data_IF_719259324793
#
_entry.id   IF_719259324793
#
_cell.length_a   1.000
_cell.length_b   1.000
_cell.length_c   1.000
_cell.angle_alpha   90.00
_cell.angle_beta   90.00
_cell.angle_gamma   90.00
#
_symmetry.space_group_name_H-M   'P 1'
#
loop_
_entity.id
_entity.type
_entity.pdbx_description
1 polymer ?
#
# COMPACT_ATOMS: atom_id res chain seq x y z
N UNK A 1 -42.68 4.58 -22.35
CA UNK A 1 -41.53 5.60 -21.83
C UNK A 1 -40.40 5.09 -20.91
N UNK A 2 -39.56 5.09 -21.42
CA UNK A 2 -38.23 4.43 -20.82
C UNK A 2 -38.26 5.45 -19.69
N UNK A 3 -38.13 5.57 -18.10
CA UNK A 3 -37.58 6.32 -17.40
C UNK A 3 -35.95 6.21 -17.47
N UNK A 4 -35.06 7.30 -18.10
CA UNK A 4 -33.71 7.19 -17.58
C UNK A 4 -33.11 7.89 -16.34
N UNK A 5 -32.98 6.69 -15.86
CA UNK A 5 -32.82 6.60 -14.01
C UNK A 5 -31.32 7.12 -14.39
N UNK A 6 -31.24 8.57 -14.38
CA UNK A 6 -30.12 9.78 -14.13
C UNK A 6 -29.78 9.90 -12.92
N UNK A 7 -28.04 9.78 -12.59
CA UNK A 7 -27.62 10.26 -11.47
C UNK A 7 -27.89 11.58 -11.57
N UNK A 8 -28.13 12.16 -10.50
CA UNK A 8 -28.02 13.67 -9.63
C UNK A 8 -27.07 13.88 -9.85
N UNK A 9 -27.04 15.92 -9.48
CA UNK A 9 -25.73 16.23 -9.27
C UNK A 9 -25.09 16.01 -8.26
N UNK A 10 -25.81 16.33 -7.31
CA UNK A 10 -25.86 16.16 -5.42
C UNK A 10 -25.38 14.19 -5.64
N UNK A 11 -25.71 13.56 -6.65
CA UNK A 11 -24.83 11.70 -6.17
C UNK A 11 -23.58 11.80 -6.96
N UNK A 12 -23.74 12.67 -8.17
CA UNK A 12 -22.11 12.73 -8.62
C UNK A 12 -20.57 13.87 -7.72
N UNK A 13 -21.22 14.91 -7.38
CA UNK A 13 -20.66 15.57 -6.54
C UNK A 13 -20.11 14.66 -5.00
N UNK A 14 -20.77 13.59 -4.72
CA UNK A 14 -20.62 12.83 -3.36
C UNK A 14 -19.86 11.94 -4.34
N UNK A 15 -19.29 10.95 -5.58
CA UNK A 15 -18.82 10.09 -5.71
C UNK A 15 -17.22 10.41 -5.30
N UNK A 16 -16.31 11.45 -5.51
CA UNK A 16 -14.92 11.61 -5.75
C UNK A 16 -14.63 11.17 -4.34
N UNK A 17 -15.23 11.21 -3.34
CA UNK A 17 -15.08 10.94 -1.46
C UNK A 17 -15.81 9.24 -1.42
N UNK A 18 -16.72 8.76 -2.00
CA UNK A 18 -17.59 7.44 -2.04
C UNK A 18 -16.25 6.72 -2.91
N UNK A 19 -15.68 6.92 -3.72
CA UNK A 19 -14.50 6.45 -4.68
C UNK A 19 -12.74 6.65 -3.49
N UNK A 20 -12.85 7.91 -2.96
CA UNK A 20 -11.88 7.71 -2.23
C UNK A 20 -12.21 6.45 -0.80
N UNK A 21 -13.29 6.48 -0.38
CA UNK A 21 -13.58 5.57 0.46
C UNK A 21 -13.70 4.65 0.53
N UNK A 22 -13.77 3.70 -0.63
CA UNK A 22 -13.66 2.40 -1.15
C UNK A 22 -12.20 1.83 -1.45
N UNK A 23 -11.86 2.75 -2.02
CA UNK A 23 -9.68 2.64 -2.24
C UNK A 23 -9.38 2.04 -0.67
N UNK A 24 -9.67 3.47 0.44
CA UNK A 24 -9.33 3.18 1.67
C UNK A 24 -9.31 1.62 2.26
N UNK A 25 -10.90 1.14 2.38
CA UNK A 25 -11.36 0.06 2.84
C UNK A 25 -10.75 -1.46 2.19
N UNK A 26 -10.76 -1.05 0.39
CA UNK A 26 -9.83 -1.88 -0.28
C UNK A 26 -7.83 -2.31 0.26
N UNK A 27 -7.75 -1.02 0.86
CA UNK A 27 -6.47 -1.24 0.94
C UNK A 27 -6.49 -1.75 2.53
N UNK A 28 -7.28 -1.28 3.37
CA UNK A 28 -6.97 -2.10 4.83
C UNK A 28 -7.71 -3.42 4.65
N UNK A 29 -8.44 -3.74 4.04
CA UNK A 29 -8.75 -5.22 3.87
C UNK A 29 -7.22 -6.29 3.45
N UNK A 30 -7.11 -5.31 2.37
CA UNK A 30 -5.04 -6.04 2.50
C UNK A 30 -4.88 -6.53 2.77
N UNK A 31 -4.03 -5.17 3.58
CA UNK A 31 -3.86 -4.99 4.97
C UNK A 31 -3.97 -6.32 5.97
N UNK A 32 -5.34 -6.28 6.26
CA UNK A 32 -5.67 -7.21 7.80
C UNK A 32 -5.81 -8.88 6.85
N UNK A 33 -5.95 -8.79 5.64
CA UNK A 33 -5.22 -10.50 5.27
C UNK A 33 -3.91 -11.02 5.05
N UNK A 34 -2.69 -9.97 5.13
CA UNK A 34 -1.43 -9.97 5.56
C UNK A 34 -1.21 -10.35 7.19
N UNK A 35 0.31 -11.64 7.04
CA UNK A 35 0.94 -11.75 8.12
C UNK A 35 1.31 -10.69 9.28
N UNK A 36 0.58 -10.81 10.62
CA UNK A 36 0.58 -9.62 11.58
C UNK A 36 -0.10 -8.13 11.13
N UNK A 37 -1.21 -8.45 11.00
CA UNK A 37 -2.01 -7.49 10.54
C UNK A 37 -1.76 -5.95 11.71
N UNK A 38 -2.00 -4.61 11.36
CA UNK A 38 -2.46 -3.89 12.13
C UNK A 38 -3.42 -3.93 13.45
N UNK A 39 -2.65 -3.82 14.67
CA UNK A 39 -3.64 -4.33 15.85
C UNK A 39 -4.91 -3.70 15.98
N UNK A 40 -5.23 -2.30 15.24
CA UNK A 40 -6.80 -1.87 15.59
C UNK A 40 -6.83 -0.79 14.09
N UNK A 41 -7.70 -0.04 14.15
CA UNK A 41 -8.81 0.85 12.57
C UNK A 41 -7.61 2.04 13.05
N UNK A 42 -7.38 2.45 13.78
CA UNK A 42 -7.01 3.50 14.19
C UNK A 42 -5.55 4.23 13.50
N UNK A 43 -4.88 3.05 13.87
CA UNK A 43 -3.34 2.58 13.45
C UNK A 43 -3.11 2.47 12.32
N UNK A 44 -4.29 0.84 11.38
CA UNK A 44 -4.42 0.88 10.14
C UNK A 44 -4.70 2.48 9.54
N UNK A 45 -5.17 2.94 10.01
CA UNK A 45 -6.27 4.31 9.04
C UNK A 45 -4.71 5.59 8.66
N UNK A 46 -4.20 5.49 9.83
CA UNK A 46 -2.52 6.51 9.50
C UNK A 46 -1.94 5.89 8.96
N UNK A 47 -1.73 4.72 9.15
CA UNK A 47 -0.64 3.92 8.35
C UNK A 47 -0.84 3.82 6.65
N UNK A 48 -2.36 3.58 6.46
CA UNK A 48 -2.69 4.16 4.84
C UNK A 48 -2.94 5.09 4.71
N UNK A 49 -2.99 6.30 5.57
CA UNK A 49 -3.08 7.80 4.78
C UNK A 49 -1.41 8.31 4.59
N UNK A 50 -0.67 8.04 5.50
CA UNK A 50 0.63 8.01 5.58
C UNK A 50 1.50 7.31 4.16
N UNK A 51 0.79 5.96 3.73
CA UNK A 51 1.60 5.22 2.66
C UNK A 51 1.02 5.51 1.55
N UNK A 52 -0.53 6.00 1.59
CA UNK A 52 -0.64 6.82 0.27
C UNK A 52 -0.33 7.73 -0.29
N UNK A 53 -0.14 8.97 0.74
CA UNK A 53 0.98 9.95 0.55
C UNK A 53 2.26 10.04 0.03
N UNK A 54 2.94 8.84 0.50
CA UNK A 54 4.21 8.62 -0.03
C UNK A 54 3.87 7.72 -1.25
N UNK A 55 3.30 7.24 -1.71
CA UNK A 55 2.73 6.32 -3.11
C UNK A 55 2.90 7.38 -4.03
N UNK A 56 2.04 8.52 -3.05
CA UNK A 56 1.35 10.01 -4.23
C UNK A 56 3.14 10.49 -5.18
N UNK A 57 4.17 10.89 -3.95
CA UNK A 57 5.32 11.63 -4.06
C UNK A 57 6.13 10.83 -5.27
N UNK A 58 5.74 9.54 -5.80
CA UNK A 58 6.17 8.66 -6.33
C UNK A 58 5.90 8.19 -7.62
N UNK A 59 4.38 8.80 -7.76
CA UNK A 59 3.74 9.04 -8.98
C UNK A 59 2.99 7.39 -9.11
N UNK A 60 2.65 6.82 -8.04
CA UNK A 60 1.72 5.39 -7.67
C UNK A 60 0.57 5.63 -7.72
N UNK A 61 -0.34 5.79 -8.59
CA UNK A 61 -1.81 6.33 -9.00
C UNK A 61 -2.69 4.91 -8.91
N UNK A 62 -2.14 3.57 -9.73
CA UNK A 62 -2.85 2.39 -9.97
C UNK A 62 -3.23 1.43 -8.74
N UNK A 63 -4.84 1.52 -8.64
CA UNK A 63 -5.09 0.47 -7.43
C UNK A 63 -4.01 -0.54 -6.94
N UNK A 64 -4.03 -1.36 -7.84
CA UNK A 64 -3.48 -3.09 -7.62
C UNK A 64 -2.18 -2.47 -7.16
N UNK A 65 -1.15 -1.61 -8.02
CA UNK A 65 0.10 -1.46 -7.62
C UNK A 65 0.25 -0.33 -6.33
N UNK A 66 -0.88 0.25 -5.86
CA UNK A 66 -0.93 0.91 -4.46
C UNK A 66 -1.10 -0.26 -3.33
N UNK A 67 -2.01 -1.32 -3.92
CA UNK A 67 -1.95 -2.35 -2.97
C UNK A 67 -0.92 -3.13 -2.53
N UNK A 68 0.30 -3.02 -3.63
CA UNK A 68 1.67 -4.00 -3.59
C UNK A 68 2.34 -3.12 -2.85
N UNK A 69 2.45 -1.54 -3.17
CA UNK A 69 3.37 -0.32 -2.33
C UNK A 69 2.88 -0.73 -0.66
N UNK A 70 1.63 -0.57 -0.41
CA UNK A 70 1.24 -1.01 1.13
C UNK A 70 1.83 -2.13 1.61
N UNK A 71 1.31 -3.41 0.54
CA UNK A 71 2.01 -4.54 1.38
C UNK A 71 3.68 -4.08 1.59
N UNK A 72 4.61 -3.66 0.74
CA UNK A 72 6.27 -3.63 1.09
C UNK A 72 6.31 -3.02 2.03
N UNK A 73 5.34 -1.95 2.62
CA UNK A 73 5.53 -0.58 3.62
C UNK A 73 4.83 -1.33 5.03
N UNK A 74 4.33 -2.74 4.64
CA UNK A 74 3.63 -3.41 5.89
C UNK A 74 4.89 -4.27 5.97
N UNK A 75 5.66 -4.93 5.49
CA UNK A 75 6.69 -5.58 5.36
C UNK A 75 8.25 -4.84 6.31
N UNK A 76 8.13 -3.97 5.70
CA UNK A 76 9.66 -3.00 6.23
C UNK A 76 9.06 -1.63 6.18
N UNK A 77 8.48 -1.50 6.96
CA UNK A 77 7.88 0.38 7.22
C UNK A 77 9.04 1.39 7.34
N UNK A 78 10.25 1.52 7.26
CA UNK A 78 10.98 2.23 7.27
C UNK A 78 12.42 1.74 5.54
N UNK A 79 11.54 0.88 4.37
CA UNK A 79 11.86 0.73 3.15
C UNK A 79 12.30 2.17 2.66
N UNK A 80 11.36 3.00 2.25
CA UNK A 80 11.67 4.35 2.21
C UNK A 80 13.13 4.94 2.67
N UNK A 81 13.99 4.23 3.47
CA UNK A 81 15.02 4.75 3.86
C UNK A 81 16.66 4.16 3.24
N UNK A 82 16.12 2.95 2.63
CA UNK A 82 16.90 2.15 1.73
C UNK A 82 17.41 2.83 0.50
N UNK A 83 18.37 2.57 -0.14
CA UNK A 83 19.02 2.86 -1.16
C UNK A 83 18.30 2.14 -2.02
N UNK A 84 18.29 0.94 -2.05
CA UNK A 84 17.85 0.43 -3.07
C UNK A 84 16.32 0.31 -3.35
N UNK A 85 15.12 0.45 -2.54
CA UNK A 85 13.97 0.75 -2.77
C UNK A 85 13.78 2.04 -3.45
N UNK A 86 14.67 3.07 -2.99
CA UNK A 86 15.05 4.44 -3.33
C UNK A 86 14.90 4.40 -4.99
N UNK A 87 16.14 3.63 -5.21
CA UNK A 87 16.21 3.69 -6.38
C UNK A 87 15.23 2.63 -7.23
N UNK A 88 14.64 2.25 -7.11
CA UNK A 88 13.71 0.98 -8.12
C UNK A 88 12.49 2.99 -8.02
N UNK A 89 11.94 3.14 -6.98
CA UNK A 89 10.73 4.45 -7.07
C UNK A 89 11.17 5.30 -8.01
N UNK A 90 12.38 5.77 -7.73
CA UNK A 90 12.59 6.40 -8.82
C UNK A 90 12.86 6.42 -10.36
N UNK A 91 13.30 5.34 -10.67
CA UNK A 91 13.38 5.09 -12.03
C UNK A 91 12.61 5.38 -12.93
N UNK A 92 12.64 5.63 -14.02
CA UNK A 92 11.79 5.76 -15.23
C UNK A 92 11.34 4.76 -15.91
N UNK A 93 11.05 3.53 -14.56
CA UNK A 93 10.09 2.37 -15.36
C UNK A 93 8.65 2.76 -15.07
N UNK A 94 8.08 1.96 -15.04
CA UNK A 94 6.11 1.55 -14.87
C UNK A 94 6.23 1.56 -13.43
N UNK A 95 5.24 2.17 -13.14
CA UNK A 95 4.38 2.14 -11.68
C UNK A 95 4.76 0.57 -11.21
N UNK A 96 3.94 -0.46 -11.47
CA UNK A 96 3.73 -1.42 -11.53
C UNK A 96 5.33 -2.35 -11.20
N UNK A 97 5.94 -2.18 -12.29
CA UNK A 97 7.69 -2.76 -12.08
C UNK A 97 8.27 -2.51 -11.13
N UNK A 98 8.53 -0.78 -10.62
CA UNK A 98 8.93 -0.27 -9.93
C UNK A 98 8.44 -0.78 -8.31
N UNK A 99 7.06 -1.17 -8.29
CA UNK A 99 6.48 -1.34 -6.91
C UNK A 99 6.79 -3.34 -6.80
N UNK A 100 6.83 -3.67 -7.64
CA UNK A 100 7.04 -5.38 -7.38
C UNK A 100 8.46 -5.44 -7.12
N UNK A 101 9.50 -4.79 -7.42
CA UNK A 101 11.00 -4.77 -7.43
C UNK A 101 11.04 -4.47 -5.31
N UNK A 102 10.30 -3.41 -5.46
CA UNK A 102 9.84 -2.58 -3.73
C UNK A 102 9.61 -4.02 -2.83
N UNK A 103 8.08 -4.81 -3.28
CA UNK A 103 7.70 -5.64 -2.58
C UNK A 103 8.93 -6.99 -2.48
N UNK A 104 9.30 -7.34 -3.61
CA UNK A 104 10.58 -8.30 -3.39
C UNK A 104 11.35 -8.00 -2.85
N UNK A 105 11.90 -6.78 -2.57
CA UNK A 105 13.20 -6.38 -1.56
C UNK A 105 12.40 -6.57 -0.26
N UNK A 106 11.19 -6.21 0.05
CA UNK A 106 10.86 -6.07 1.12
C UNK A 106 10.57 -7.82 1.79
N UNK A 107 10.15 -8.30 1.13
CA UNK A 107 9.56 -9.84 1.37
C UNK A 107 11.09 -10.66 1.95
N UNK A 108 12.42 -10.25 0.94
CA UNK A 108 13.72 -10.79 1.52
C UNK A 108 14.23 -10.24 2.76
N UNK A 109 13.64 -9.35 2.73
CA UNK A 109 14.60 -8.03 4.28
C UNK A 109 13.87 -8.75 5.48
N UNK A 110 12.21 -8.85 5.56
CA UNK A 110 11.61 -9.50 6.39
C UNK A 110 11.95 -10.99 6.92
N UNK A 111 12.27 -11.99 5.71
CA UNK A 111 12.71 -13.20 5.77
C UNK A 111 14.50 -13.33 6.79
N UNK A 112 15.38 -12.57 5.82
CA UNK A 112 16.66 -12.05 6.83
C UNK A 112 16.53 -11.43 8.00
N UNK A 113 15.47 -10.74 7.85
CA UNK A 113 15.59 -10.29 9.95
C UNK A 113 14.69 -11.59 10.91
N UNK A 114 14.01 -12.28 9.91
CA UNK A 114 13.34 -13.30 11.17
C UNK A 114 14.33 -14.20 11.40
N UNK A 115 15.04 -14.74 10.39
CA UNK A 115 16.20 -15.90 10.38
C UNK A 115 17.22 -14.62 11.82
N UNK A 116 17.65 -14.01 11.64
CA UNK A 116 18.79 -13.49 12.46
C UNK A 116 18.01 -13.56 13.83
N UNK A 117 16.74 -13.43 13.87
CA UNK A 117 16.36 -13.61 15.12
C UNK A 117 16.36 -14.40 15.74
N UNK A 118 15.65 -15.51 15.03
CA UNK A 118 16.04 -17.00 15.54
C UNK A 118 16.98 -17.17 15.69
N UNK A 119 17.81 -17.39 14.95
CA UNK A 119 20.06 -17.55 15.07
C UNK A 119 19.91 -16.82 16.36
N UNK A 120 19.55 -15.71 17.03
CA UNK A 120 20.19 -14.72 18.51
C UNK A 120 19.70 -15.64 19.37
N UNK A 121 18.32 -16.12 19.22
CA UNK A 121 17.06 -16.69 20.41
C UNK A 121 17.51 -18.45 21.11
N UNK A 122 18.71 -19.08 20.07
CA UNK A 122 19.43 -19.90 20.16
C UNK A 122 20.87 -20.35 20.77
N UNK A 123 21.15 -18.93 21.09
CA UNK A 123 22.45 -18.53 21.66
C UNK A 123 22.24 -18.58 23.33
#
# INVERSE_FOLDING_TARGET
MSRLWSLTQAELDRMPGQQQLIRRYTLARHLLSLPAPPQDWESCAARLDQQCQHAATYGITHKDTLMLFVEALHYVPDALNHEAPLGYLTSGALESFRVERLLEWAKEHQQAQEHKECANELQ
#
